data_IF_912523963142
#
_entry.id   IF_912523963142
#
_cell.length_a   1.000
_cell.length_b   1.000
_cell.length_c   1.000
_cell.angle_alpha   90.00
_cell.angle_beta   90.00
_cell.angle_gamma   90.00
#
_symmetry.space_group_name_H-M   'P 1'
#
loop_
_entity.id
_entity.type
_entity.pdbx_description
1 polymer ?
#
# COMPACT_ATOMS: atom_id res chain seq x y z
N UNK A 1 0.06 -20.50 -49.98
CA UNK A 1 0.44 -19.68 -51.40
C UNK A 1 -0.37 -18.18 -51.07
N UNK A 2 1.28 -17.17 -50.82
CA UNK A 2 0.77 -16.09 -51.08
C UNK A 2 0.22 -15.51 -52.51
N UNK A 3 0.27 -14.41 -52.77
CA UNK A 3 -0.01 -13.22 -53.57
C UNK A 3 -0.97 -12.26 -53.81
N UNK A 4 -0.82 -11.45 -53.68
CA UNK A 4 -0.79 -9.45 -54.04
C UNK A 4 -2.28 -9.47 -54.93
N UNK A 5 -3.00 -8.55 -54.16
CA UNK A 5 -3.68 -7.45 -54.69
C UNK A 5 -3.00 -6.20 -54.50
N UNK A 6 -2.45 -5.18 -55.89
CA UNK A 6 -1.35 -4.14 -55.76
C UNK A 6 -2.67 -3.04 -56.39
N UNK A 7 -2.37 -2.26 -57.01
CA UNK A 7 -2.14 -0.27 -56.79
C UNK A 7 -4.22 -0.24 -56.55
N UNK A 8 -4.06 1.67 -57.02
CA UNK A 8 -3.36 2.62 -56.83
C UNK A 8 -4.56 3.28 -56.75
N UNK A 9 -4.27 4.42 -55.75
CA UNK A 9 -5.09 6.07 -55.62
C UNK A 9 -3.68 6.19 -54.50
N UNK A 10 -3.26 7.23 -53.97
CA UNK A 10 -3.19 8.53 -55.08
C UNK A 10 -2.88 9.65 -54.20
N UNK A 11 -1.66 9.78 -53.84
CA UNK A 11 -1.31 11.29 -53.15
C UNK A 11 -1.11 11.48 -51.58
N UNK A 12 -0.02 11.73 -51.11
CA UNK A 12 0.23 12.22 -49.68
C UNK A 12 0.68 11.52 -48.48
N UNK A 13 2.14 11.48 -48.65
CA UNK A 13 2.91 10.79 -47.41
C UNK A 13 2.58 11.88 -46.49
N UNK A 14 1.87 11.21 -45.37
CA UNK A 14 2.39 11.80 -44.10
C UNK A 14 2.64 10.18 -43.45
N UNK A 15 3.40 10.12 -43.31
CA UNK A 15 4.43 9.46 -42.10
C UNK A 15 3.59 9.65 -40.72
N UNK A 16 2.58 9.53 -40.45
CA UNK A 16 2.41 9.58 -39.11
C UNK A 16 2.57 8.46 -38.07
N UNK A 17 3.89 9.37 -37.81
CA UNK A 17 4.60 9.03 -36.55
C UNK A 17 3.43 7.80 -35.24
N UNK A 18 3.40 7.00 -35.64
CA UNK A 18 2.16 5.77 -34.59
C UNK A 18 3.02 6.32 -32.80
N UNK A 19 2.28 7.18 -32.72
CA UNK A 19 2.97 6.87 -31.40
C UNK A 19 2.27 5.58 -30.42
N UNK A 20 3.13 4.67 -30.20
CA UNK A 20 2.96 3.63 -29.46
C UNK A 20 2.84 3.73 -28.04
N UNK A 21 1.77 4.22 -27.46
CA UNK A 21 1.38 5.00 -26.16
C UNK A 21 2.02 4.29 -25.10
N UNK A 22 3.06 4.47 -24.80
CA UNK A 22 3.86 4.29 -23.51
C UNK A 22 3.09 3.97 -22.17
N UNK A 23 2.33 3.18 -22.19
CA UNK A 23 2.38 2.57 -20.64
C UNK A 23 2.84 2.91 -19.87
N UNK A 24 3.01 3.71 -19.11
CA UNK A 24 3.63 4.46 -17.68
C UNK A 24 2.70 3.59 -17.05
N UNK A 25 3.43 2.27 -16.65
CA UNK A 25 2.65 1.67 -15.18
C UNK A 25 3.31 3.28 -14.13
N UNK A 26 2.88 4.10 -13.48
CA UNK A 26 2.22 5.09 -12.49
C UNK A 26 2.38 4.00 -11.22
N UNK A 27 4.04 3.67 -10.85
CA UNK A 27 4.23 3.03 -10.22
C UNK A 27 3.48 3.91 -8.99
N UNK A 28 3.01 3.60 -8.38
CA UNK A 28 2.01 3.94 -7.35
C UNK A 28 3.19 3.84 -6.32
N UNK A 29 3.76 5.13 -5.75
CA UNK A 29 4.71 5.14 -4.53
C UNK A 29 3.80 5.42 -3.45
N UNK A 30 3.64 3.97 -2.84
CA UNK A 30 2.69 3.80 -1.35
C UNK A 30 3.56 4.76 -0.44
N UNK A 31 2.96 6.08 -0.53
CA UNK A 31 3.04 6.84 0.62
C UNK A 31 1.92 6.92 1.25
N UNK A 32 2.19 5.58 2.40
CA UNK A 32 2.00 5.53 3.74
C UNK A 32 2.53 6.18 4.60
N UNK A 33 1.88 7.60 4.88
CA UNK A 33 2.41 8.46 5.60
C UNK A 33 2.34 8.35 6.80
N UNK A 34 3.04 7.46 8.00
CA UNK A 34 2.45 6.89 9.25
C UNK A 34 2.53 8.36 10.06
N UNK A 35 1.66 8.00 11.31
CA UNK A 35 1.18 9.15 11.44
C UNK A 35 2.64 9.30 12.66
N UNK A 36 2.57 10.89 13.13
CA UNK A 36 4.00 11.14 14.03
C UNK A 36 3.66 10.25 15.27
N UNK A 37 5.10 10.32 15.80
CA UNK A 37 5.09 9.84 17.58
C UNK A 37 3.96 10.52 18.08
N UNK A 38 3.60 10.51 18.99
CA UNK A 38 2.68 11.62 20.56
C UNK A 38 2.69 10.73 21.57
N UNK A 39 4.02 10.97 22.25
CA UNK A 39 4.15 10.92 23.46
C UNK A 39 2.86 10.90 24.60
N UNK A 40 1.98 12.01 24.43
CA UNK A 40 1.05 12.15 25.31
C UNK A 40 0.19 10.90 25.33
N UNK A 41 -0.42 10.22 23.80
CA UNK A 41 -0.93 9.50 23.60
C UNK A 41 -0.51 8.25 23.61
N UNK A 42 0.89 7.58 23.91
CA UNK A 42 1.75 7.05 23.76
C UNK A 42 1.06 5.34 24.40
N UNK A 43 0.66 5.51 25.72
CA UNK A 43 0.01 4.85 26.79
C UNK A 43 -0.98 3.87 26.15
N UNK A 44 -1.63 4.69 25.31
CA UNK A 44 -3.39 4.30 24.01
C UNK A 44 -2.58 3.54 22.81
N UNK A 45 -1.85 4.21 22.36
CA UNK A 45 -0.89 3.85 21.28
C UNK A 45 -0.57 2.60 21.41
N UNK A 46 0.24 1.96 22.38
CA UNK A 46 0.98 0.53 22.64
C UNK A 46 -0.12 -0.15 22.35
N UNK A 47 -1.22 0.05 23.50
CA UNK A 47 -2.80 -0.83 23.74
C UNK A 47 -2.89 -1.33 22.76
N UNK A 48 -3.54 -0.17 21.85
CA UNK A 48 -3.98 -0.65 20.53
C UNK A 48 -2.98 -1.46 19.46
N UNK A 49 -1.62 -0.93 19.75
CA UNK A 49 -0.81 -2.05 18.88
C UNK A 49 -0.68 -3.52 19.52
N UNK A 50 -0.60 -3.92 20.88
CA UNK A 50 -0.71 -4.89 21.45
C UNK A 50 -1.95 -6.03 21.06
N UNK A 51 -3.14 -4.88 21.25
CA UNK A 51 -4.77 -5.64 21.07
C UNK A 51 -4.62 -6.53 19.49
N UNK A 52 -3.97 -5.46 18.71
CA UNK A 52 -4.23 -5.64 17.52
C UNK A 52 -2.92 -6.32 17.10
N UNK A 53 -1.74 -6.51 17.61
CA UNK A 53 -0.89 -7.61 17.42
C UNK A 53 -1.61 -8.97 17.68
N UNK A 54 -2.15 -9.03 19.33
CA UNK A 54 -2.90 -10.41 19.23
C UNK A 54 -3.96 -10.74 18.06
N UNK A 55 -4.76 -9.63 17.56
CA UNK A 55 -5.81 -9.81 16.45
C UNK A 55 -5.20 -10.90 15.52
N UNK A 56 -4.15 -10.05 14.92
CA UNK A 56 -3.38 -10.17 13.88
C UNK A 56 -2.62 -11.60 13.44
N UNK A 57 -2.46 -12.00 14.90
CA UNK A 57 -1.85 -13.22 15.67
C UNK A 57 -3.53 -14.66 15.26
N UNK A 58 -3.97 -14.18 16.05
CA UNK A 58 -5.56 -15.38 16.61
C UNK A 58 -6.29 -14.91 14.68
N UNK A 59 -6.72 -13.96 14.35
CA UNK A 59 -7.20 -14.18 12.94
C UNK A 59 -7.10 -13.66 11.74
N UNK A 60 -5.84 -14.15 11.24
CA UNK A 60 -5.17 -13.99 9.44
C UNK A 60 -6.42 -14.17 8.57
N UNK A 61 -7.63 -14.19 8.68
CA UNK A 61 -8.56 -14.67 7.96
C UNK A 61 -9.68 -13.92 7.42
N UNK A 62 -10.36 -13.29 9.57
CA UNK A 62 -11.49 -12.46 8.77
C UNK A 62 -11.37 -11.07 8.49
N UNK A 63 -12.11 -11.05 7.05
CA UNK A 63 -12.68 -10.27 6.27
C UNK A 63 -13.02 -9.02 6.46
N UNK A 64 -13.15 -8.22 7.55
CA UNK A 64 -13.70 -7.50 8.37
C UNK A 64 -12.34 -6.56 8.78
N UNK A 65 -12.05 -5.71 7.73
CA UNK A 65 -10.97 -4.49 7.76
C UNK A 65 -11.89 -3.38 7.73
N UNK A 66 -12.38 -3.38 9.14
CA UNK A 66 -12.72 -2.27 9.80
C UNK A 66 -11.62 -1.67 10.44
N UNK A 67 -11.53 -0.22 10.84
CA UNK A 67 -10.74 0.83 11.02
C UNK A 67 -9.57 0.59 11.64
N UNK A 68 -8.56 -0.53 11.81
CA UNK A 68 -8.24 -0.95 12.88
C UNK A 68 -7.17 -0.02 13.56
N UNK A 69 -7.12 0.79 14.92
CA UNK A 69 -6.69 1.88 15.44
C UNK A 69 -4.74 1.50 15.04
N UNK A 70 -4.30 0.79 15.20
CA UNK A 70 -2.47 0.47 14.80
C UNK A 70 -2.71 0.47 13.54
N UNK A 71 -3.21 0.32 12.55
CA UNK A 71 -3.42 0.58 11.27
C UNK A 71 -3.28 1.65 10.61
N UNK A 72 -4.25 2.60 11.75
CA UNK A 72 -3.97 4.08 11.38
C UNK A 72 -2.73 4.40 11.96
N UNK A 73 -1.80 3.74 12.80
CA UNK A 73 -0.65 4.52 12.48
C UNK A 73 0.30 4.36 12.01
N UNK A 74 0.61 3.07 11.33
CA UNK A 74 1.24 2.51 10.25
C UNK A 74 0.94 3.56 8.74
N UNK A 75 -0.21 4.24 8.96
CA UNK A 75 -0.79 5.24 7.69
C UNK A 75 -1.57 3.91 7.04
N UNK A 76 -1.85 3.24 7.63
CA UNK A 76 -3.14 2.08 7.13
C UNK A 76 -4.47 2.63 7.27
N UNK A 77 -4.52 3.62 6.78
CA UNK A 77 -6.10 4.42 6.50
C UNK A 77 -6.73 3.64 5.56
N UNK A 78 -7.84 2.74 5.92
CA UNK A 78 -8.93 1.62 4.96
C UNK A 78 -8.88 2.44 3.43
N UNK A 79 -8.99 1.56 2.69
CA UNK A 79 -9.51 2.42 0.79
C UNK A 79 -8.70 1.80 0.05
N UNK A 80 -7.62 0.98 0.13
CA UNK A 80 -7.00 0.65 -1.40
C UNK A 80 -6.67 -1.20 -0.62
N UNK A 81 -6.61 -1.86 -2.02
CA UNK A 81 -6.25 -3.06 -1.88
C UNK A 81 -5.12 -3.41 -1.44
N UNK A 82 -4.09 -3.05 -2.12
CA UNK A 82 -2.72 -2.93 -1.66
C UNK A 82 -2.35 -2.42 -0.20
N UNK A 83 -2.88 -1.88 0.43
CA UNK A 83 -3.04 -1.91 1.71
C UNK A 83 -3.42 -2.68 2.72
N UNK A 84 -4.47 -3.19 2.09
CA UNK A 84 -5.69 -4.51 2.92
C UNK A 84 -4.46 -5.42 2.44
N UNK A 85 -3.80 -6.21 1.34
CA UNK A 85 -3.02 -7.21 1.17
C UNK A 85 -1.71 -6.80 2.14
N UNK A 86 -1.14 -5.66 2.27
CA UNK A 86 -0.14 -5.34 3.50
C UNK A 86 -1.23 -6.14 5.00
N UNK A 87 -1.85 -5.58 5.33
CA UNK A 87 -2.05 -6.22 6.65
C UNK A 87 -2.93 -8.00 6.90
N UNK A 88 -2.92 -8.40 5.44
CA UNK A 88 -3.02 -9.61 5.66
C UNK A 88 -2.06 -10.17 5.55
N UNK A 89 -0.43 -9.89 5.41
CA UNK A 89 1.06 -10.21 5.26
C UNK A 89 0.93 -10.56 6.29
N UNK A 90 1.97 -11.54 7.02
CA UNK A 90 2.55 -11.48 7.72
C UNK A 90 4.09 -10.57 8.12
N UNK A 91 3.99 -9.44 7.43
CA UNK A 91 4.46 -8.74 7.52
C UNK A 91 4.08 -7.36 8.39
N UNK A 92 2.38 -7.68 8.86
CA UNK A 92 1.85 -6.58 9.36
C UNK A 92 2.03 -6.73 10.82
N UNK A 93 2.70 -7.74 11.59
CA UNK A 93 2.69 -7.80 12.80
C UNK A 93 4.50 -7.26 13.37
N UNK A 94 5.17 -7.37 11.78
CA UNK A 94 6.45 -6.86 12.13
C UNK A 94 6.29 -5.63 11.86
N UNK A 95 5.38 -4.79 11.33
CA UNK A 95 5.50 -3.25 11.44
C UNK A 95 5.12 -3.18 12.62
N UNK A 96 3.73 -3.40 13.15
CA UNK A 96 3.82 -3.45 14.29
C UNK A 96 4.56 -3.41 15.40
N UNK A 97 5.26 -3.95 15.65
CA UNK A 97 6.48 -4.88 16.49
C UNK A 97 7.48 -3.37 16.40
N UNK A 98 7.52 -3.11 15.47
CA UNK A 98 8.52 -1.64 14.89
C UNK A 98 8.23 -0.16 15.40
N UNK A 99 6.57 -0.04 15.12
CA UNK A 99 6.29 0.87 15.55
C UNK A 99 5.93 1.14 17.19
N UNK A 100 5.79 0.11 17.66
CA UNK A 100 6.12 -0.51 19.58
C UNK A 100 7.44 0.12 19.73
N UNK A 101 8.54 -0.34 18.80
CA UNK A 101 9.79 0.46 19.15
C UNK A 101 10.18 1.57 19.26
N UNK A 102 9.70 1.97 17.96
CA UNK A 102 9.23 3.62 17.59
C UNK A 102 9.20 4.36 18.94
N UNK A 103 7.62 4.18 19.21
CA UNK A 103 6.84 4.89 20.50
C UNK A 103 7.89 4.77 21.38
N UNK A 104 8.09 3.57 21.94
CA UNK A 104 8.47 3.25 23.19
C UNK A 104 10.38 4.18 23.31
N UNK A 105 11.38 3.93 22.15
CA UNK A 105 12.50 4.25 22.21
C UNK A 105 12.26 6.45 22.01
N UNK A 106 11.54 6.73 21.16
CA UNK A 106 11.09 8.22 21.19
C UNK A 106 10.51 8.86 22.32
N UNK A 107 9.32 8.14 23.39
CA UNK A 107 9.06 8.50 24.40
C UNK A 107 9.71 8.33 25.56
N UNK A 108 11.19 7.21 25.59
CA UNK A 108 11.58 6.95 26.74
C UNK A 108 10.72 5.84 27.55
N UNK A 109 10.10 4.79 26.85
CA UNK A 109 9.37 4.27 27.71
C UNK A 109 9.48 2.82 27.54
N UNK A 110 10.22 2.17 28.59
CA UNK A 110 10.61 0.70 28.67
C UNK A 110 9.51 -0.24 28.48
#
# INVERSE_FOLDING_TARGET
>A
MAAISKQMIGRGVSIGLVCVALVCPALAADDSKRHPVNCSTAPGDLRAIAAEKKHAEDQQVESVVSILPAGALLGLVTGTENKHLKMLSGDYIKQLDARAAEIKSTCGID
#
